data_IF_557473890711
#
_entry.id   IF_557473890711
#
_cell.length_a   1.000
_cell.length_b   1.000
_cell.length_c   1.000
_cell.angle_alpha   90.00
_cell.angle_beta   90.00
_cell.angle_gamma   90.00
#
_symmetry.space_group_name_H-M   'P 1'
#
loop_
_entity.id
_entity.type
_entity.pdbx_description
1 polymer ?
#
# COMPACT_ATOMS: atom_id res chain seq x y z
N UNK A 1 69.87 20.07 16.95
CA UNK A 1 69.84 20.18 15.52
C UNK A 1 69.08 21.71 15.33
N UNK A 2 69.35 22.35 15.02
CA UNK A 2 69.75 22.82 13.69
C UNK A 2 68.73 22.93 12.61
N UNK A 3 67.52 23.76 12.14
CA UNK A 3 67.69 24.86 11.43
C UNK A 3 66.60 26.15 11.56
N UNK A 4 66.73 27.41 11.85
CA UNK A 4 67.17 29.08 10.93
C UNK A 4 67.16 28.49 9.65
N UNK A 5 66.22 28.94 9.19
CA UNK A 5 66.43 30.31 7.94
C UNK A 5 65.72 31.99 8.68
N UNK A 6 66.64 32.51 7.98
CA UNK A 6 67.12 33.95 8.12
C UNK A 6 67.07 34.76 7.07
N UNK A 7 65.96 35.91 6.63
CA UNK A 7 66.27 36.09 5.29
C UNK A 7 65.48 38.07 5.57
N UNK A 8 66.68 38.79 5.54
CA UNK A 8 66.41 40.29 5.87
C UNK A 8 66.28 41.08 4.96
N UNK A 9 65.42 42.32 5.00
CA UNK A 9 65.72 43.54 4.53
C UNK A 9 65.49 44.16 3.44
N UNK A 10 64.93 45.27 3.78
CA UNK A 10 64.90 46.39 3.00
C UNK A 10 64.69 46.81 0.93
N UNK A 11 62.99 48.07 0.86
CA UNK A 11 63.72 49.54 0.58
C UNK A 11 62.62 50.19 0.55
N UNK A 12 62.84 50.80 0.63
CA UNK A 12 62.14 52.72 0.36
C UNK A 12 61.81 53.35 -1.28
N UNK A 13 60.85 53.70 -1.03
CA UNK A 13 60.61 54.53 -2.68
C UNK A 13 59.65 55.12 -2.50
N UNK A 14 59.76 56.35 -3.26
CA UNK A 14 58.88 57.97 -2.73
C UNK A 14 57.69 57.89 -3.62
N UNK A 15 56.62 58.89 -3.21
CA UNK A 15 55.59 59.43 -3.97
C UNK A 15 55.66 59.47 -5.49
N UNK A 16 54.32 59.32 -5.90
CA UNK A 16 53.50 60.33 -6.87
C UNK A 16 52.22 60.47 -6.59
N UNK A 17 51.51 61.62 -6.86
CA UNK A 17 50.13 61.85 -6.67
C UNK A 17 49.89 61.99 -8.27
N UNK A 18 49.00 61.35 -8.39
CA UNK A 18 48.22 61.44 -9.92
C UNK A 18 46.83 60.57 -10.12
N UNK A 19 45.65 61.64 -10.48
CA UNK A 19 44.39 61.15 -10.45
C UNK A 19 43.87 59.67 -11.59
N UNK A 20 42.86 59.09 -10.91
CA UNK A 20 41.63 59.11 -11.84
C UNK A 20 40.76 58.06 -10.83
N UNK A 21 39.57 58.43 -11.50
CA UNK A 21 38.16 57.66 -10.95
C UNK A 21 38.29 56.02 -10.97
N UNK A 22 37.51 55.48 -10.50
CA UNK A 22 37.02 54.22 -10.63
C UNK A 22 36.08 53.39 -8.78
N UNK A 23 34.94 53.95 -9.55
CA UNK A 23 34.04 52.78 -9.07
C UNK A 23 33.65 51.94 -7.50
N UNK A 24 32.72 53.14 -7.01
CA UNK A 24 32.26 52.70 -5.91
C UNK A 24 31.40 51.53 -6.00
N UNK A 25 31.64 50.72 -5.88
CA UNK A 25 30.78 49.22 -5.46
C UNK A 25 29.75 49.53 -4.75
N UNK A 26 28.29 49.45 -5.32
CA UNK A 26 27.33 49.35 -5.05
C UNK A 26 27.06 47.74 -4.22
N UNK A 27 27.25 47.98 -2.34
CA UNK A 27 27.10 46.54 -1.84
C UNK A 27 25.26 46.30 -2.21
N UNK A 28 25.23 44.96 -3.11
CA UNK A 28 24.08 44.59 -3.03
C UNK A 28 23.86 43.85 -1.74
N UNK A 29 23.36 44.34 -0.93
CA UNK A 29 22.77 43.18 0.19
C UNK A 29 21.74 42.28 -0.50
N UNK A 30 21.86 41.13 -0.58
CA UNK A 30 21.39 39.89 -1.22
C UNK A 30 20.52 39.66 0.00
N UNK A 31 19.21 40.41 -0.18
CA UNK A 31 18.11 40.09 0.43
C UNK A 31 17.88 38.34 0.60
N UNK A 32 18.22 37.66 1.41
CA UNK A 32 18.11 36.06 1.17
C UNK A 32 16.73 36.64 1.64
N UNK A 33 15.82 36.08 0.62
CA UNK A 33 14.03 36.24 0.99
C UNK A 33 14.29 35.06 2.07
N UNK A 34 13.46 35.53 3.26
CA UNK A 34 13.06 34.37 4.15
C UNK A 34 12.05 34.02 3.41
N UNK A 35 12.70 32.21 2.75
CA UNK A 35 10.56 31.83 2.51
C UNK A 35 10.72 31.53 3.52
N UNK A 36 9.39 32.63 3.64
CA UNK A 36 8.20 32.14 4.42
C UNK A 36 8.25 31.20 4.38
N UNK A 37 7.71 30.15 5.34
CA UNK A 37 7.50 29.07 5.38
C UNK A 37 6.23 28.52 4.92
N UNK A 38 5.91 28.16 3.46
CA UNK A 38 4.45 27.83 3.37
C UNK A 38 3.81 27.00 4.25
N UNK A 39 3.35 27.47 5.47
CA UNK A 39 2.54 26.95 6.66
C UNK A 39 0.90 26.93 5.96
N UNK A 40 0.56 25.84 5.81
CA UNK A 40 -0.56 25.67 5.49
C UNK A 40 -1.77 25.35 6.97
N UNK A 41 -2.64 25.70 6.94
CA UNK A 41 -3.76 25.50 8.14
C UNK A 41 -4.94 24.65 7.53
N UNK A 42 -5.23 23.75 7.71
CA UNK A 42 -6.22 23.07 7.80
C UNK A 42 -7.11 23.20 9.01
N UNK A 43 -9.16 22.95 8.93
CA UNK A 43 -9.63 22.87 10.07
C UNK A 43 -9.66 21.19 10.21
N UNK A 44 -9.21 21.06 11.77
CA UNK A 44 -9.85 19.42 12.27
C UNK A 44 -10.84 18.99 13.20
N UNK A 45 -11.43 18.09 12.76
CA UNK A 45 -12.59 17.12 13.93
C UNK A 45 -11.88 16.25 14.46
N UNK A 46 -12.80 15.93 15.92
CA UNK A 46 -12.79 15.29 16.88
C UNK A 46 -13.81 13.70 16.62
N UNK A 47 -13.50 13.07 15.82
CA UNK A 47 -14.74 11.97 15.58
C UNK A 47 -13.82 10.85 16.37
N UNK A 48 -14.44 10.26 17.58
CA UNK A 48 -14.14 8.61 18.39
C UNK A 48 -12.35 9.05 18.74
N UNK A 49 -12.59 9.65 19.33
CA UNK A 49 -11.02 10.80 19.59
C UNK A 49 -9.73 10.50 18.98
N UNK A 50 -10.19 10.70 17.34
CA UNK A 50 -8.63 10.97 16.79
C UNK A 50 -8.95 12.46 15.75
N UNK A 51 -8.46 12.97 15.60
CA UNK A 51 -8.65 14.34 14.68
C UNK A 51 -8.22 13.74 12.97
N UNK A 52 -8.88 14.72 12.99
CA UNK A 52 -9.56 14.05 10.98
C UNK A 52 -9.75 15.29 10.25
N UNK A 53 -9.32 15.41 8.96
CA UNK A 53 -9.37 16.72 8.33
C UNK A 53 -10.52 15.90 7.40
N UNK A 54 -11.36 16.98 6.60
CA UNK A 54 -12.14 16.72 5.57
C UNK A 54 -11.21 16.84 4.26
N UNK A 55 -11.80 16.11 3.23
CA UNK A 55 -10.93 15.70 1.80
C UNK A 55 -11.31 17.09 0.81
N UNK A 56 -12.24 17.65 0.91
CA UNK A 56 -12.20 19.14 0.31
C UNK A 56 -11.19 19.78 1.21
N UNK A 57 -11.43 20.37 2.04
CA UNK A 57 -10.45 20.88 2.68
C UNK A 57 -8.76 20.90 2.50
N UNK A 58 -8.76 19.56 2.54
CA UNK A 58 -7.15 19.11 2.13
C UNK A 58 -6.64 19.32 0.58
N UNK A 59 -8.06 18.83 -0.45
CA UNK A 59 -7.55 19.34 -1.52
C UNK A 59 -7.38 20.42 -1.96
N UNK A 60 -8.23 21.46 -1.17
CA UNK A 60 -8.63 22.97 -1.61
C UNK A 60 -6.79 23.79 -0.99
N UNK A 61 -5.81 22.81 0.03
CA UNK A 61 -5.24 23.39 -0.10
C UNK A 61 -3.52 22.89 -0.47
N UNK A 62 -3.63 21.62 -0.67
CA UNK A 62 -2.88 20.57 -1.26
C UNK A 62 -2.67 21.26 -3.12
N UNK A 63 -4.14 22.08 -3.51
CA UNK A 63 -4.29 21.89 -5.30
C UNK A 63 -4.53 20.27 -6.05
N UNK A 64 -4.91 19.31 -4.86
CA UNK A 64 -5.44 18.06 -5.22
C UNK A 64 -6.43 17.92 -5.79
N UNK A 65 -6.89 16.48 -6.01
CA UNK A 65 -8.23 16.02 -6.64
C UNK A 65 -8.70 14.73 -6.07
N UNK A 66 -10.04 14.36 -6.08
CA UNK A 66 -10.53 13.10 -5.81
C UNK A 66 -11.23 13.01 -6.35
N UNK A 67 -11.94 11.60 -5.87
CA UNK A 67 -13.03 10.97 -6.56
C UNK A 67 -13.37 9.56 -5.43
N UNK A 68 -14.57 9.67 -5.01
CA UNK A 68 -14.91 8.78 -4.66
C UNK A 68 -16.49 8.27 -4.93
N UNK A 69 -16.19 6.76 -4.94
CA UNK A 69 -17.17 5.66 -5.22
C UNK A 69 -18.08 5.13 -4.11
N UNK A 70 -19.17 5.79 -4.27
CA UNK A 70 -20.02 5.58 -3.00
C UNK A 70 -20.49 3.76 -3.43
N UNK A 71 -21.07 3.18 -4.66
CA UNK A 71 -20.74 1.61 -4.37
C UNK A 71 -19.70 0.79 -3.61
N UNK A 72 -18.59 1.20 -4.22
CA UNK A 72 -17.04 0.34 -3.35
C UNK A 72 -17.03 1.07 -2.45
N UNK A 73 -17.20 2.23 -1.65
CA UNK A 73 -16.50 3.13 -0.73
C UNK A 73 -15.34 2.79 -0.72
N UNK A 74 -15.03 3.82 -1.96
CA UNK A 74 -13.51 3.94 -2.37
C UNK A 74 -13.41 5.40 -2.62
N UNK A 75 -12.06 5.69 -2.09
CA UNK A 75 -11.09 6.86 -1.80
C UNK A 75 -10.10 7.01 -3.29
N UNK A 76 -10.25 7.46 -4.15
CA UNK A 76 -8.83 7.67 -5.42
C UNK A 76 -8.66 9.33 -5.00
N UNK A 77 -7.30 9.63 -4.40
CA UNK A 77 -7.11 10.89 -4.22
C UNK A 77 -5.56 11.45 -4.65
N UNK A 78 -5.73 12.00 -6.06
CA UNK A 78 -4.37 12.98 -6.08
C UNK A 78 -3.80 14.23 -5.83
N UNK A 79 -2.29 14.15 -5.27
CA UNK A 79 -2.41 14.88 -4.39
C UNK A 79 -0.55 15.32 -5.12
N UNK A 80 -0.18 16.50 -6.16
CA UNK A 80 0.65 16.49 -6.65
C UNK A 80 0.59 15.34 -7.54
N UNK A 81 1.75 14.41 -8.15
CA UNK A 81 2.20 13.45 -8.82
C UNK A 81 2.05 11.96 -8.32
N UNK A 82 1.36 11.93 -6.84
CA UNK A 82 1.10 10.88 -6.10
C UNK A 82 -0.31 10.75 -6.37
N UNK A 83 -0.78 8.95 -6.20
CA UNK A 83 -1.92 8.86 -6.25
C UNK A 83 -2.24 7.90 -5.27
N UNK A 84 -3.01 7.97 -4.30
CA UNK A 84 -3.25 7.38 -3.12
C UNK A 84 -4.87 7.05 -3.40
N UNK A 85 -4.84 5.38 -2.66
CA UNK A 85 -6.23 4.70 -3.17
C UNK A 85 -6.31 3.82 -1.71
N UNK A 86 -7.67 4.28 -1.36
CA UNK A 86 -8.32 3.48 -0.21
C UNK A 86 -9.71 3.14 0.14
N UNK A 87 -9.65 2.19 0.29
CA UNK A 87 -11.16 1.22 0.73
C UNK A 87 -11.69 1.62 2.18
N UNK A 88 -13.08 1.80 2.17
CA UNK A 88 -13.65 1.98 3.76
C UNK A 88 -13.64 0.73 4.42
N UNK A 89 -13.61 0.37 5.72
CA UNK A 89 -13.12 -0.88 6.61
C UNK A 89 -11.84 -1.38 6.62
N UNK A 90 -11.08 -1.13 5.03
CA UNK A 90 -9.65 -1.53 4.78
C UNK A 90 -8.92 -0.77 5.52
N UNK A 91 -7.79 -0.95 6.63
CA UNK A 91 -6.90 0.45 7.04
C UNK A 91 -6.18 -0.06 6.34
N UNK A 92 -5.53 0.17 4.83
CA UNK A 92 -4.19 0.19 3.91
C UNK A 92 -4.88 1.37 3.71
N UNK A 93 -3.23 2.41 3.20
CA UNK A 93 -2.78 3.43 1.95
C UNK A 93 -2.03 2.07 1.51
N UNK A 94 -2.50 2.65 -0.14
CA UNK A 94 -2.08 2.58 -1.41
C UNK A 94 -1.86 3.88 -1.87
N UNK A 95 -0.20 4.28 -2.22
CA UNK A 95 0.45 4.92 -2.93
C UNK A 95 0.83 4.61 -4.11
N UNK A 96 0.50 4.96 -5.07
CA UNK A 96 1.10 4.81 -6.73
C UNK A 96 0.97 3.40 -6.82
N UNK A 97 0.58 2.48 -6.21
CA UNK A 97 0.90 0.71 -6.26
C UNK A 97 1.11 0.04 -5.11
N UNK A 98 1.94 1.00 -4.42
CA UNK A 98 2.61 0.30 -3.34
C UNK A 98 2.04 0.76 -2.13
N UNK A 99 2.14 -0.30 -0.76
CA UNK A 99 1.41 -0.18 0.55
C UNK A 99 2.10 0.72 1.44
N UNK A 100 1.55 1.50 2.25
CA UNK A 100 2.26 1.66 3.39
C UNK A 100 2.54 1.18 4.52
N UNK A 101 3.15 1.02 5.70
CA UNK A 101 2.92 -0.38 6.51
C UNK A 101 2.48 0.83 7.56
N UNK A 102 1.25 0.86 7.88
CA UNK A 102 0.97 1.75 9.07
C UNK A 102 -0.69 1.36 8.97
N UNK A 103 -1.68 1.19 10.33
CA UNK A 103 -2.55 0.97 10.58
C UNK A 103 -3.62 2.77 11.10
N UNK A 104 -2.78 3.50 11.47
CA UNK A 104 -3.01 4.89 11.43
C UNK A 104 -3.62 5.97 10.72
N UNK A 105 -3.72 4.92 9.23
CA UNK A 105 -4.49 6.16 8.07
C UNK A 105 -5.94 5.06 7.68
N UNK A 106 -6.94 5.39 7.80
CA UNK A 106 -7.99 4.36 6.79
C UNK A 106 -9.02 5.87 6.63
N UNK A 107 -10.20 5.18 6.04
CA UNK A 107 -11.37 6.05 5.54
C UNK A 107 -12.05 6.19 6.31
N UNK A 108 -12.86 7.80 6.80
CA UNK A 108 -13.61 7.92 7.89
C UNK A 108 -14.94 8.51 6.73
N UNK A 109 -16.33 7.87 6.66
CA UNK A 109 -17.17 8.26 6.47
C UNK A 109 -18.41 8.52 7.34
N UNK A 110 -18.71 9.86 7.28
CA UNK A 110 -19.91 10.41 8.32
C UNK A 110 -21.04 9.87 8.08
N UNK A 111 -22.05 9.94 8.71
CA UNK A 111 -23.97 9.80 8.65
C UNK A 111 -24.16 10.38 7.34
N UNK A 112 -23.91 11.44 7.13
CA UNK A 112 -23.99 12.26 5.69
C UNK A 112 -23.43 12.32 4.41
N UNK A 113 -22.52 11.01 4.47
CA UNK A 113 -21.49 10.61 3.52
C UNK A 113 -20.48 11.33 2.90
N UNK A 114 -20.01 12.37 4.22
CA UNK A 114 -19.00 13.31 3.91
C UNK A 114 -17.94 12.43 4.20
N UNK A 115 -16.64 12.66 3.97
CA UNK A 115 -15.20 11.83 3.76
C UNK A 115 -14.34 12.81 4.36
N UNK A 116 -13.58 11.88 5.08
CA UNK A 116 -12.64 12.31 5.89
C UNK A 116 -11.17 11.58 6.16
N UNK A 117 -9.99 12.37 6.35
CA UNK A 117 -9.08 11.18 6.64
C UNK A 117 -8.29 11.59 7.87
N UNK A 118 -7.75 10.54 8.69
CA UNK A 118 -6.91 10.82 9.97
C UNK A 118 -5.76 11.89 9.19
N UNK A 119 -5.30 12.84 10.33
CA UNK A 119 -3.86 13.99 10.62
C UNK A 119 -3.16 12.99 10.01
N UNK A 120 -2.96 11.39 10.61
CA UNK A 120 -1.80 10.62 10.27
C UNK A 120 -1.56 10.38 8.53
N UNK A 121 -2.97 10.71 7.75
CA UNK A 121 -2.75 11.03 6.53
C UNK A 121 -1.56 11.88 5.85
N UNK A 122 -1.62 13.19 6.66
CA UNK A 122 -0.39 14.29 6.48
C UNK A 122 0.41 13.68 7.29
N UNK A 123 0.62 13.46 8.17
CA UNK A 123 2.31 12.87 8.97
C UNK A 123 2.93 11.95 8.00
N UNK A 124 2.01 10.62 7.92
CA UNK A 124 2.89 9.02 7.07
C UNK A 124 2.53 9.52 5.36
N UNK A 125 1.14 9.90 5.00
CA UNK A 125 1.27 9.55 3.58
C UNK A 125 1.54 10.89 2.96
N UNK A 126 1.94 12.24 3.30
CA UNK A 126 2.09 13.46 2.58
C UNK A 126 3.38 13.18 3.35
N UNK A 127 3.75 12.34 4.33
CA UNK A 127 5.38 13.00 5.09
C UNK A 127 5.69 14.05 5.89
N UNK A 128 4.61 14.62 6.01
CA UNK A 128 4.84 15.73 6.62
C UNK A 128 4.32 15.79 8.03
N UNK A 129 5.38 16.51 8.92
CA UNK A 129 4.95 17.06 10.33
C UNK A 129 3.81 17.66 10.48
N UNK A 130 2.94 17.31 11.35
CA UNK A 130 1.92 18.18 11.83
C UNK A 130 1.93 18.44 13.07
N UNK A 131 1.27 19.98 13.17
CA UNK A 131 1.36 20.77 14.58
C UNK A 131 -0.03 21.08 14.30
N UNK A 132 -0.89 20.54 15.98
CA UNK A 132 -2.16 20.48 16.53
C UNK A 132 -2.09 22.19 16.70
N UNK A 133 -3.24 22.61 17.05
CA UNK A 133 -3.78 23.79 17.64
C UNK A 133 -5.54 23.70 18.21
N UNK A 134 -6.05 24.28 18.87
CA UNK A 134 -7.69 24.04 19.56
C UNK A 134 -8.01 23.48 18.60
N UNK A 135 -8.66 23.99 17.16
CA UNK A 135 -9.75 23.64 16.06
C UNK A 135 -8.44 23.27 14.53
N UNK A 136 -6.99 23.77 14.61
CA UNK A 136 -6.78 23.05 13.28
C UNK A 136 -5.43 22.54 13.56
N UNK A 137 -4.73 22.20 12.27
CA UNK A 137 -3.25 21.61 12.21
C UNK A 137 -3.03 22.55 11.59
N UNK A 138 -1.53 22.06 11.47
CA UNK A 138 -0.73 23.05 10.70
C UNK A 138 0.37 22.13 10.27
N UNK A 139 0.53 22.61 8.52
CA UNK A 139 1.52 21.73 8.10
C UNK A 139 2.46 22.27 7.40
N UNK A 140 3.47 21.79 6.55
CA UNK A 140 4.53 22.87 5.57
C UNK A 140 4.02 22.35 4.65
N UNK A 141 3.70 23.05 3.32
CA UNK A 141 3.26 22.56 2.34
C UNK A 141 3.79 23.44 0.86
N UNK A 142 4.63 22.87 0.51
CA UNK A 142 5.50 23.79 -0.63
C UNK A 142 5.24 23.91 -2.11
N UNK A 143 3.86 22.90 -2.16
CA UNK A 143 3.25 23.07 -3.85
C UNK A 143 4.04 21.36 -4.34
N UNK A 144 3.94 21.55 -5.19
CA UNK A 144 4.17 19.72 -6.28
C UNK A 144 5.51 18.97 -5.57
N UNK A 145 5.35 18.07 -5.63
CA UNK A 145 6.56 17.49 -5.36
C UNK A 145 6.42 16.04 -6.57
N UNK A 146 7.72 15.77 -7.05
CA UNK A 146 8.24 14.51 -7.18
C UNK A 146 7.47 13.45 -6.89
N UNK A 147 6.72 12.36 -7.79
CA UNK A 147 6.09 11.22 -7.09
C UNK A 147 6.92 10.22 -6.38
N UNK A 148 6.61 9.58 -5.33
CA UNK A 148 7.17 8.75 -4.41
C UNK A 148 7.21 7.23 -4.44
N UNK A 149 7.84 6.36 -4.99
CA UNK A 149 7.94 4.80 -5.37
C UNK A 149 6.91 5.08 -6.28
N UNK A 150 6.26 3.64 -6.69
CA UNK A 150 5.65 3.38 -7.62
C UNK A 150 6.40 3.07 -9.24
N UNK A 151 5.25 2.71 -9.86
CA UNK A 151 6.01 1.85 -11.35
C UNK A 151 6.98 2.31 -12.04
N UNK A 152 8.00 2.10 -12.54
CA UNK A 152 9.14 2.61 -13.27
C UNK A 152 8.50 3.14 -14.44
N UNK A 153 9.60 4.48 -14.88
CA UNK A 153 8.53 5.04 -16.42
C UNK A 153 8.73 4.00 -17.25
N UNK A 154 9.16 2.99 -17.35
CA UNK A 154 9.83 1.40 -18.44
C UNK A 154 8.40 0.82 -17.80
N UNK A 155 7.53 0.70 -16.81
CA UNK A 155 6.60 -0.27 -16.91
C UNK A 155 5.21 -0.56 -17.57
N UNK A 156 5.55 -1.10 -18.43
CA UNK A 156 3.94 -1.55 -19.24
C UNK A 156 3.32 -2.92 -19.26
N UNK A 157 2.93 -2.89 -18.06
CA UNK A 157 2.20 -4.49 -16.92
C UNK A 157 0.89 -4.97 -18.41
N UNK A 158 0.39 -3.88 -19.06
CA UNK A 158 -0.71 -4.53 -20.06
C UNK A 158 -0.08 -5.35 -20.69
N UNK A 159 1.47 -5.26 -21.51
CA UNK A 159 2.19 -5.69 -22.49
C UNK A 159 2.46 -6.95 -22.27
N UNK A 160 2.85 -7.25 -20.93
CA UNK A 160 3.53 -8.48 -20.37
C UNK A 160 2.67 -9.65 -20.76
N UNK A 161 3.98 -10.52 -21.11
CA UNK A 161 3.48 -11.50 -21.33
C UNK A 161 4.08 -13.13 -20.76
N UNK A 162 4.36 -14.30 -20.61
CA UNK A 162 4.37 -15.41 -19.67
C UNK A 162 6.24 -14.96 -19.22
N UNK A 163 6.45 -14.99 -20.12
CA UNK A 163 8.07 -14.86 -19.79
C UNK A 163 8.67 -13.86 -18.91
N UNK A 164 8.12 -12.41 -19.57
CA UNK A 164 8.25 -11.31 -18.37
C UNK A 164 7.75 -11.28 -17.63
N UNK A 165 6.33 -11.92 -16.90
CA UNK A 165 5.76 -12.00 -15.65
C UNK A 165 6.43 -12.96 -14.87
N UNK A 166 7.16 -14.30 -15.54
CA UNK A 166 8.23 -15.16 -14.47
C UNK A 166 9.20 -14.45 -14.40
N UNK A 167 10.05 -13.66 -15.25
CA UNK A 167 11.47 -13.19 -15.15
C UNK A 167 11.01 -12.11 -13.78
N UNK A 168 9.95 -11.53 -13.67
CA UNK A 168 9.64 -10.56 -12.91
C UNK A 168 9.14 -10.87 -11.03
N UNK A 169 8.40 -12.47 -11.20
CA UNK A 169 7.90 -12.83 -10.01
C UNK A 169 9.18 -14.26 -9.55
N UNK A 170 10.04 -14.56 -10.15
CA UNK A 170 11.01 -15.64 -10.10
C UNK A 170 11.34 -15.54 -8.64
N UNK A 171 11.65 -14.69 -8.20
CA UNK A 171 12.16 -14.59 -6.60
C UNK A 171 11.13 -14.80 -5.86
N UNK A 172 10.19 -15.03 -5.78
CA UNK A 172 8.94 -15.20 -4.93
C UNK A 172 8.68 -16.88 -4.81
N UNK A 173 9.15 -17.54 -3.42
CA UNK A 173 9.36 -18.82 -2.88
C UNK A 173 7.60 -19.18 -3.11
N UNK A 174 6.58 -20.37 -2.72
CA UNK A 174 5.81 -20.68 -2.50
C UNK A 174 5.15 -20.64 -0.92
N UNK A 175 3.90 -20.36 -1.29
CA UNK A 175 3.65 -19.72 0.41
C UNK A 175 3.58 -21.22 1.26
N UNK A 176 3.08 -22.63 0.76
CA UNK A 176 3.02 -23.53 1.49
C UNK A 176 4.25 -24.58 0.59
N UNK A 177 5.11 -24.66 1.90
CA UNK A 177 6.35 -26.03 1.85
C UNK A 177 6.03 -27.26 1.22
N UNK A 178 5.83 -27.57 0.15
CA UNK A 178 5.52 -28.91 -0.33
C UNK A 178 4.12 -28.95 -1.19
N UNK A 179 3.64 -27.43 -1.60
CA UNK A 179 2.04 -27.74 -2.11
C UNK A 179 2.66 -27.67 -3.75
N UNK A 180 1.88 -28.31 -4.54
CA UNK A 180 1.63 -27.80 -6.03
C UNK A 180 0.64 -27.04 -6.03
N UNK A 181 0.90 -26.27 -7.38
CA UNK A 181 0.02 -25.23 -8.31
C UNK A 181 -1.20 -26.02 -8.81
N UNK A 182 -2.24 -25.56 -8.11
CA UNK A 182 -3.67 -26.12 -8.42
C UNK A 182 -4.02 -25.94 -10.02
N UNK A 183 -4.18 -27.38 -10.87
CA UNK A 183 -4.52 -27.50 -12.04
C UNK A 183 -5.86 -27.21 -12.22
N UNK A 184 -6.79 -26.83 -11.52
CA UNK A 184 -8.48 -26.59 -11.31
C UNK A 184 -8.35 -25.40 -11.94
N UNK A 185 -9.16 -25.36 -12.82
CA UNK A 185 -9.33 -23.89 -13.39
C UNK A 185 -9.87 -22.97 -12.65
N UNK A 186 -11.56 -23.34 -12.10
CA UNK A 186 -11.99 -22.71 -10.65
C UNK A 186 -10.96 -22.26 -9.93
N UNK A 187 -9.61 -22.86 -9.27
CA UNK A 187 -9.05 -22.36 -8.37
C UNK A 187 -7.97 -21.66 -8.64
N UNK A 188 -7.66 -21.11 -9.78
CA UNK A 188 -6.71 -20.10 -10.88
C UNK A 188 -6.95 -18.62 -11.06
N UNK A 189 -6.33 -17.45 -11.05
CA UNK A 189 -6.75 -16.12 -10.95
C UNK A 189 -7.38 -16.17 -12.06
N UNK A 190 -8.18 -14.85 -12.39
CA UNK A 190 -9.18 -15.18 -13.69
C UNK A 190 -10.40 -16.05 -13.72
N UNK A 191 -10.68 -17.15 -12.54
CA UNK A 191 -11.58 -17.41 -12.98
C UNK A 191 -12.94 -16.88 -12.74
N UNK A 192 -13.87 -17.32 -13.57
CA UNK A 192 -15.53 -16.31 -13.23
C UNK A 192 -15.70 -16.71 -11.40
N UNK A 193 -16.48 -15.83 -10.93
CA UNK A 193 -17.57 -15.96 -9.80
C UNK A 193 -18.66 -16.03 -9.54
N UNK A 194 -19.47 -16.47 -10.04
CA UNK A 194 -20.95 -16.37 -10.29
C UNK A 194 -21.83 -16.01 -9.46
N UNK A 195 -21.54 -16.24 -8.04
CA UNK A 195 -21.95 -16.09 -6.94
C UNK A 195 -21.59 -15.07 -6.68
N UNK A 196 -21.03 -13.87 -6.74
CA UNK A 196 -20.90 -12.57 -6.27
C UNK A 196 -20.26 -11.76 -7.63
N UNK A 197 -20.52 -11.90 -8.64
CA UNK A 197 -20.78 -11.34 -9.73
C UNK A 197 -19.57 -10.60 -10.08
N UNK A 198 -17.98 -11.70 -9.87
CA UNK A 198 -16.69 -11.20 -10.48
C UNK A 198 -15.75 -12.05 -11.05
N UNK A 199 -14.42 -12.25 -10.67
CA UNK A 199 -13.35 -13.43 -10.86
C UNK A 199 -12.66 -13.28 -9.73
N UNK A 200 -12.27 -14.40 -9.81
CA UNK A 200 -10.93 -14.91 -8.91
C UNK A 200 -9.83 -14.39 -8.96
N UNK A 201 -9.22 -13.65 -7.83
CA UNK A 201 -8.65 -11.87 -8.10
C UNK A 201 -7.56 -13.38 -7.71
N UNK A 202 -7.29 -14.32 -7.12
CA UNK A 202 -5.95 -14.98 -6.99
C UNK A 202 -5.91 -16.73 -7.02
N UNK A 203 -4.93 -17.33 -6.48
CA UNK A 203 -5.12 -18.68 -6.38
C UNK A 203 -5.73 -19.50 -4.90
N UNK A 204 -6.19 -20.22 -5.57
CA UNK A 204 -6.80 -21.29 -4.21
C UNK A 204 -5.66 -22.79 -3.92
N UNK A 205 -4.98 -23.18 -2.89
CA UNK A 205 -4.35 -23.96 -2.69
C UNK A 205 -5.27 -25.20 -1.62
N UNK A 206 -5.99 -25.81 -1.93
CA UNK A 206 -6.59 -26.56 -0.96
C UNK A 206 -5.92 -27.92 -1.28
N UNK A 207 -6.10 -28.78 -0.01
CA UNK A 207 -5.88 -30.10 0.18
C UNK A 207 -6.11 -30.86 -1.09
N UNK A 208 -7.01 -31.22 -2.06
CA UNK A 208 -7.43 -32.05 -2.27
C UNK A 208 -6.58 -31.97 -3.72
N UNK A 209 -6.18 -30.66 -4.45
CA UNK A 209 -5.94 -29.97 -5.53
C UNK A 209 -3.95 -29.53 -5.53
N UNK A 210 -3.77 -29.33 -4.14
CA UNK A 210 -2.50 -29.02 -4.43
C UNK A 210 -1.29 -29.56 -3.65
N UNK A 211 -1.35 -31.24 -3.55
CA UNK A 211 -0.12 -32.22 -3.30
C UNK A 211 -0.69 -32.82 -1.58
N UNK A 212 -2.07 -32.43 -0.93
CA UNK A 212 -1.91 -32.80 0.11
C UNK A 212 -1.48 -31.82 1.42
N UNK A 213 -2.05 -32.72 2.53
CA UNK A 213 -1.93 -32.67 3.95
C UNK A 213 -1.90 -30.99 4.17
N UNK A 214 -2.98 -30.21 3.75
CA UNK A 214 -3.64 -28.86 3.61
C UNK A 214 -4.82 -29.15 5.13
N UNK A 215 -4.66 -28.63 6.50
CA UNK A 215 -5.23 -28.52 7.77
C UNK A 215 -5.02 -27.02 8.27
N UNK A 216 -5.70 -26.87 9.64
CA UNK A 216 -5.68 -25.85 10.39
C UNK A 216 -4.75 -24.92 11.04
N UNK A 217 -3.36 -26.35 10.92
CA UNK A 217 -1.82 -26.24 11.60
C UNK A 217 -0.90 -26.16 10.53
N UNK A 218 -1.22 -25.95 9.06
CA UNK A 218 -0.56 -26.30 8.03
C UNK A 218 -0.02 -24.31 7.66
N UNK A 219 1.23 -24.15 7.75
CA UNK A 219 1.96 -22.56 8.18
C UNK A 219 1.76 -22.71 6.73
N UNK A 220 1.51 -21.16 6.58
CA UNK A 220 1.54 -19.95 5.19
C UNK A 220 3.09 -19.12 5.87
N UNK A 221 4.05 -19.23 4.82
CA UNK A 221 4.95 -18.73 4.74
C UNK A 221 4.95 -17.54 4.12
N UNK A 222 5.86 -16.56 4.47
CA UNK A 222 5.93 -15.29 3.13
C UNK A 222 6.66 -15.97 2.20
N UNK A 223 6.85 -15.24 1.30
CA UNK A 223 7.63 -15.67 -0.16
C UNK A 223 9.33 -15.24 -0.58
N UNK A 224 8.89 -13.90 0.27
CA UNK A 224 10.53 -13.60 0.12
C UNK A 224 11.03 -12.73 1.09
N UNK A 225 11.71 -11.67 0.99
CA UNK A 225 11.94 -10.54 1.62
C UNK A 225 10.82 -9.88 1.50
N UNK A 226 10.04 -9.07 2.61
CA UNK A 226 8.90 -8.48 2.68
C UNK A 226 8.90 -7.57 4.01
N UNK A 227 7.93 -6.42 3.51
CA UNK A 227 7.08 -5.79 5.12
C UNK A 227 5.65 -6.24 4.56
N UNK A 228 5.57 -6.45 5.89
CA UNK A 228 4.14 -6.45 6.78
C UNK A 228 3.01 -5.82 6.35
N UNK A 229 2.05 -5.54 5.71
CA UNK A 229 1.05 -3.96 5.59
C UNK A 229 -0.31 -3.92 6.76
N UNK A 230 -0.49 -5.34 6.42
CA UNK A 230 -1.92 -5.38 7.36
C UNK A 230 -1.60 -6.95 7.89
N UNK A 231 -2.57 -6.61 8.82
CA UNK A 231 -2.20 -7.88 10.11
C UNK A 231 -3.71 -8.50 10.75
N UNK A 232 -4.98 -8.99 10.34
CA UNK A 232 -6.21 -9.47 11.13
C UNK A 232 -5.72 -9.81 12.52
N UNK A 233 -4.92 -9.25 13.83
CA UNK A 233 -5.03 -10.18 14.89
C UNK A 233 -6.74 -10.31 15.23
N UNK A 234 -7.51 -8.84 15.11
CA UNK A 234 -8.41 -8.93 15.67
C UNK A 234 -9.76 -9.47 15.16
N UNK A 235 -9.45 -9.69 13.82
CA UNK A 235 -10.80 -10.20 13.21
C UNK A 235 -12.01 -10.97 13.40
N UNK A 236 -12.95 -10.62 12.95
CA UNK A 236 -14.30 -10.62 13.61
C UNK A 236 -14.98 -11.23 12.43
N UNK A 237 -15.34 -12.93 12.69
CA UNK A 237 -16.39 -13.44 11.32
C UNK A 237 -17.67 -12.69 11.34
N UNK A 238 -18.55 -12.96 10.71
CA UNK A 238 -19.68 -12.61 9.86
C UNK A 238 -20.38 -13.06 11.17
N UNK A 239 -21.60 -12.40 11.58
CA UNK A 239 -22.23 -13.11 13.19
C UNK A 239 -23.40 -14.12 12.86
N UNK A 240 -23.60 -14.08 11.57
CA UNK A 240 -24.76 -15.47 10.95
C UNK A 240 -24.42 -15.59 9.46
N UNK A 241 -24.77 -16.95 8.98
CA UNK A 241 -25.30 -17.22 7.39
C UNK A 241 -26.30 -16.07 7.10
N UNK A 242 -26.98 -15.54 7.72
CA UNK A 242 -27.80 -14.25 7.36
C UNK A 242 -27.94 -12.94 6.95
N UNK A 243 -26.31 -12.65 7.65
CA UNK A 243 -25.62 -11.57 7.26
C UNK A 243 -25.05 -11.78 6.42
N UNK A 244 -23.74 -12.67 6.25
CA UNK A 244 -23.47 -13.01 5.56
C UNK A 244 -23.91 -13.17 3.83
N UNK A 245 -25.52 -13.76 3.61
CA UNK A 245 -25.99 -13.99 2.40
C UNK A 245 -26.64 -12.42 2.29
N UNK A 246 -27.35 -11.55 3.59
CA UNK A 246 -26.88 -10.10 2.38
C UNK A 246 -25.87 -9.38 1.85
N UNK A 247 -25.06 -9.47 2.36
CA UNK A 247 -23.84 -9.15 1.60
C UNK A 247 -23.79 -9.69 -0.13
N UNK A 248 -23.89 -10.85 0.17
CA UNK A 248 -23.92 -11.88 -1.29
C UNK A 248 -25.29 -11.76 -1.86
N UNK A 249 -26.68 -10.69 -1.44
CA UNK A 249 -27.04 -10.50 -2.23
C UNK A 249 -27.69 -9.75 -2.91
N UNK A 250 -27.05 -8.67 -2.12
CA UNK A 250 -26.91 -7.34 -2.75
C UNK A 250 -25.37 -7.29 -3.57
N UNK A 251 -24.33 -7.81 -3.45
CA UNK A 251 -23.54 -8.09 -4.89
C UNK A 251 -24.48 -8.83 -5.91
N UNK A 252 -25.35 -9.59 -5.85
CA UNK A 252 -25.93 -10.16 -6.98
C UNK A 252 -27.09 -9.06 -7.61
N UNK A 253 -27.34 -8.13 -6.68
CA UNK A 253 -28.50 -7.17 -6.82
C UNK A 253 -27.82 -6.02 -7.90
N UNK A 254 -26.59 -5.65 -7.30
CA UNK A 254 -25.66 -4.61 -8.46
C UNK A 254 -25.05 -5.43 -9.32
N UNK A 255 -25.15 -6.37 -9.38
CA UNK A 255 -24.41 -6.67 -10.85
C UNK A 255 -22.69 -7.13 -10.81
N UNK A 256 -22.20 -6.65 -8.96
CA UNK A 256 -20.53 -6.41 -9.21
C UNK A 256 -20.17 -6.69 -7.69
N UNK A 257 -19.24 -6.83 -7.22
CA UNK A 257 -19.17 -7.23 -5.48
C UNK A 257 -18.19 -5.35 -4.99
N UNK A 258 -19.33 -4.84 -4.51
CA UNK A 258 -18.15 -3.70 -3.77
C UNK A 258 -17.47 -3.69 -2.93
N UNK A 259 -16.06 -3.54 -3.14
CA UNK A 259 -14.50 -3.90 -2.45
C UNK A 259 -14.93 -4.06 -1.07
N UNK A 260 -14.95 -3.40 0.20
CA UNK A 260 -15.82 -3.66 1.51
C UNK A 260 -16.21 -5.21 1.53
N UNK A 261 -17.13 -4.92 0.62
CA UNK A 261 -17.24 -6.32 0.73
C UNK A 261 -16.49 -7.76 0.68
N UNK A 262 -16.11 -7.46 -0.41
CA UNK A 262 -15.00 -8.02 -1.23
C UNK A 262 -14.11 -8.75 0.15
N UNK A 263 -13.40 -7.49 0.89
CA UNK A 263 -12.04 -7.83 1.72
C UNK A 263 -13.24 -8.85 2.79
N UNK A 264 -13.91 -8.21 3.26
CA UNK A 264 -15.08 -9.06 4.39
C UNK A 264 -14.97 -10.34 3.97
N UNK A 265 -15.47 -10.86 2.61
CA UNK A 265 -15.51 -12.23 2.29
C UNK A 265 -13.91 -13.09 2.41
N UNK A 266 -13.25 -12.25 2.02
CA UNK A 266 -11.78 -12.78 2.24
C UNK A 266 -11.17 -12.99 4.09
N UNK A 267 -12.51 -12.84 4.66
CA UNK A 267 -11.89 -13.32 6.24
C UNK A 267 -10.90 -12.75 7.10
N UNK A 268 -10.03 -13.21 7.79
CA UNK A 268 -8.72 -12.64 8.37
C UNK A 268 -7.69 -12.90 7.50
N UNK A 269 -7.15 -11.81 6.98
CA UNK A 269 -5.77 -11.99 6.35
C UNK A 269 -4.39 -11.02 6.66
N UNK A 270 -3.15 -11.43 6.30
CA UNK A 270 -1.98 -10.86 6.29
C UNK A 270 -2.05 -10.48 5.13
N UNK A 271 -1.17 -9.25 4.55
CA UNK A 271 -0.63 -8.86 3.31
C UNK A 271 0.62 -7.85 3.84
N UNK A 272 1.52 -8.73 2.63
CA UNK A 272 2.97 -8.72 2.65
C UNK A 272 3.49 -7.97 1.39
N UNK A 273 4.14 -6.64 1.65
CA UNK A 273 4.75 -5.96 0.12
C UNK A 273 5.84 -6.42 -0.34
N UNK A 274 6.42 -6.34 -1.19
CA UNK A 274 7.70 -7.47 -2.14
C UNK A 274 8.88 -6.22 -2.40
N UNK A 275 10.17 -6.08 -3.09
CA UNK A 275 10.24 -5.22 -3.78
C UNK A 275 9.39 -5.47 -5.06
N UNK A 276 9.72 -3.90 -5.99
CA UNK A 276 9.41 -4.14 -7.17
C UNK A 276 7.56 -3.69 -7.63
N UNK A 277 6.72 -3.40 -6.31
CA UNK A 277 5.69 -3.21 -6.21
C UNK A 277 4.70 -4.26 -5.96
N UNK A 278 5.51 -5.20 -5.59
CA UNK A 278 4.67 -6.61 -5.80
C UNK A 278 4.36 -6.89 -4.24
N UNK A 279 2.55 -7.64 -4.38
CA UNK A 279 2.47 -7.73 -3.27
C UNK A 279 1.41 -8.53 -3.18
N UNK A 280 1.27 -9.52 -2.21
CA UNK A 280 0.12 -10.68 -1.84
C UNK A 280 -0.59 -10.45 -0.43
N UNK A 281 -1.51 -11.01 -0.52
CA UNK A 281 -2.75 -10.77 0.37
C UNK A 281 -3.16 -12.26 0.61
N UNK A 282 -2.93 -12.81 1.26
CA UNK A 282 -3.12 -13.95 2.13
C UNK A 282 -4.15 -14.25 3.20
N UNK A 283 -5.29 -14.58 2.45
CA UNK A 283 -6.91 -14.84 2.79
C UNK A 283 -7.06 -15.64 3.86
N UNK A 284 -8.27 -16.43 4.38
CA UNK A 284 -9.30 -17.35 5.06
C UNK A 284 -8.32 -17.64 6.29
N UNK A 285 -7.58 -16.80 6.88
CA UNK A 285 -6.28 -17.06 8.20
C UNK A 285 -7.18 -17.73 8.82
N UNK A 286 -6.60 -19.20 9.52
CA UNK A 286 -6.76 -19.78 10.77
C UNK A 286 -6.53 -18.87 11.88
N UNK A 287 -5.22 -18.27 11.52
CA UNK A 287 -5.02 -17.76 12.91
C UNK A 287 -3.32 -16.94 12.37
N UNK A 288 -2.78 -16.17 13.29
CA UNK A 288 -1.41 -15.16 12.50
C UNK A 288 -0.56 -15.26 13.75
N UNK A 289 0.23 -15.93 13.52
CA UNK A 289 1.57 -15.48 15.23
C UNK A 289 1.27 -14.04 15.44
N UNK A 290 1.79 -14.03 16.79
CA UNK A 290 1.45 -12.70 17.46
C UNK A 290 3.11 -11.84 17.14
N UNK A 291 3.65 -12.16 16.40
CA UNK A 291 4.79 -11.43 16.15
C UNK A 291 5.09 -10.75 15.24
N UNK A 292 3.66 -11.17 14.16
CA UNK A 292 3.57 -11.19 13.03
C UNK A 292 2.62 -9.20 13.16
N UNK A 293 3.15 -8.36 12.72
CA UNK A 293 2.47 -6.97 13.11
C UNK A 293 2.72 -6.19 12.16
N UNK A 294 1.72 -5.07 11.60
CA UNK A 294 2.04 -4.15 10.62
C UNK A 294 3.34 -3.71 10.64
N UNK A 295 4.38 -3.16 9.78
CA UNK A 295 6.22 -3.30 9.67
C UNK A 295 6.84 -4.00 9.90
N UNK A 296 6.54 -5.21 10.27
CA UNK A 296 7.29 -6.47 10.45
C UNK A 296 7.88 -6.70 9.04
N UNK A 297 9.24 -6.99 9.41
CA UNK A 297 10.10 -7.33 7.82
C UNK A 297 10.34 -8.94 8.17
N UNK A 298 9.50 -9.89 7.04
CA UNK A 298 9.51 -11.33 6.94
C UNK A 298 10.41 -11.69 5.76
N UNK A 299 11.02 -13.38 5.63
CA UNK A 299 11.25 -13.77 4.88
C UNK A 299 10.58 -15.07 4.33
N UNK A 300 11.13 -16.03 3.38
CA UNK A 300 11.05 -17.09 3.26
C UNK A 300 10.78 -18.08 3.99
N UNK A 301 11.45 -17.99 5.23
CA UNK A 301 11.37 -18.70 6.85
C UNK A 301 10.30 -18.12 7.86
N UNK A 302 9.82 -17.08 7.45
CA UNK A 302 8.97 -16.52 8.38
C UNK A 302 7.38 -17.06 8.13
N UNK A 303 6.83 -17.38 9.26
CA UNK A 303 5.54 -17.89 9.36
C UNK A 303 4.66 -16.77 9.18
N UNK A 304 4.04 -16.18 8.22
CA UNK A 304 2.73 -15.22 8.62
C UNK A 304 1.59 -15.69 8.77
N UNK A 305 0.88 -17.18 8.94
CA UNK A 305 -0.05 -16.99 9.08
C UNK A 305 -0.46 -18.81 9.07
N UNK A 306 -2.03 -19.52 9.49
CA UNK A 306 -1.92 -20.89 9.01
C UNK A 306 -3.34 -20.51 8.24
N UNK A 307 -3.33 -21.61 7.49
CA UNK A 307 -4.35 -22.56 6.86
C UNK A 307 -5.54 -21.67 7.51
N UNK A 308 -6.52 -21.87 6.90
CA UNK A 308 -8.52 -21.63 7.49
C UNK A 308 -9.37 -21.27 6.60
N UNK A 309 -10.60 -21.31 7.03
CA UNK A 309 -11.35 -20.97 5.99
C UNK A 309 -12.61 -19.76 6.68
N UNK A 310 -11.79 -18.54 7.23
CA UNK A 310 -12.56 -17.30 8.05
C UNK A 310 -13.01 -16.52 6.47
N UNK A 311 -14.03 -16.00 7.12
CA UNK A 311 -15.20 -15.43 6.17
C UNK A 311 -15.87 -16.23 4.79
N UNK A 312 -15.35 -17.32 4.66
CA UNK A 312 -16.45 -18.55 3.70
C UNK A 312 -17.65 -19.11 4.93
N UNK A 313 -18.80 -19.60 3.80
CA UNK A 313 -19.68 -19.85 4.54
C UNK A 313 -19.30 -21.46 5.46
N UNK A 314 -18.51 -22.18 5.61
CA UNK A 314 -18.00 -23.02 5.73
C UNK A 314 -17.66 -22.34 7.46
N UNK A 315 -16.43 -21.73 7.74
CA UNK A 315 -16.57 -20.51 8.67
C UNK A 315 -17.75 -20.07 9.51
N UNK A 316 -18.90 -19.25 9.07
CA UNK A 316 -19.96 -19.26 9.64
C UNK A 316 -20.87 -20.36 9.87
N UNK A 317 -20.96 -21.12 9.03
CA UNK A 317 -21.90 -22.61 9.51
C UNK A 317 -20.73 -22.93 10.24
N UNK A 318 -19.76 -22.99 10.95
CA UNK A 318 -18.77 -23.73 11.92
C UNK A 318 -18.60 -25.38 11.39
N UNK A 319 -18.56 -25.69 9.99
CA UNK A 319 -18.71 -26.91 9.34
C UNK A 319 -17.23 -27.14 9.20
N UNK A 320 -15.94 -26.50 8.89
CA UNK A 320 -14.74 -26.74 8.54
C UNK A 320 -14.92 -27.01 7.03
N UNK A 321 -16.05 -26.55 6.30
CA UNK A 321 -15.82 -26.63 4.93
C UNK A 321 -15.08 -25.40 4.42
N UNK A 322 -14.81 -25.68 2.75
CA UNK A 322 -14.05 -24.36 2.56
C UNK A 322 -13.13 -24.22 3.10
N UNK A 323 -11.84 -25.01 3.38
CA UNK A 323 -10.58 -24.75 3.96
C UNK A 323 -9.72 -24.57 3.16
N UNK A 324 -9.15 -23.85 3.10
CA UNK A 324 -7.96 -23.45 1.95
C UNK A 324 -7.12 -22.10 2.15
N UNK A 325 -5.74 -21.83 1.51
CA UNK A 325 -5.22 -20.66 1.15
C UNK A 325 -5.98 -19.97 0.32
N UNK A 326 -6.39 -18.63 0.14
CA UNK A 326 -6.69 -17.76 -0.90
C UNK A 326 -5.26 -17.27 -1.10
N UNK A 327 -4.98 -16.94 -2.06
CA UNK A 327 -4.07 -16.08 -2.09
C UNK A 327 -4.10 -15.06 -3.56
N UNK A 328 -4.19 -13.32 -3.24
CA UNK A 328 -4.12 -12.46 -4.45
C UNK A 328 -2.14 -12.16 -4.61
N UNK A 329 -2.14 -11.62 -5.97
CA UNK A 329 -0.97 -11.40 -6.21
C UNK A 329 -0.93 -10.11 -7.55
N UNK A 330 -0.26 -9.19 -7.10
CA UNK A 330 -0.63 -7.70 -7.43
C UNK A 330 0.88 -7.46 -7.72
N UNK A 331 0.86 -6.11 -8.10
CA UNK A 331 2.11 -5.42 -8.83
C UNK A 331 1.90 -4.41 -9.28
N UNK A 332 2.56 -3.22 -8.40
CA UNK A 332 2.11 -1.65 -8.39
C UNK A 332 0.58 -1.72 -8.22
N UNK A 333 -0.59 -2.10 -7.77
CA UNK A 333 -1.84 -2.55 -7.57
C UNK A 333 -2.40 -2.82 -8.29
N UNK A 334 -2.11 -3.41 -9.32
CA UNK A 334 -2.59 -4.26 -10.63
C UNK A 334 -2.68 -5.99 -10.42
N UNK A 335 -3.64 -6.55 -10.42
CA UNK A 335 -3.35 -8.30 -10.62
C UNK A 335 -2.99 -8.46 -11.86
N UNK A 336 -1.66 -9.54 -11.02
CA UNK A 336 -0.67 -9.79 -12.16
C UNK A 336 -1.28 -10.59 -13.45
N UNK A 337 -2.01 -11.20 -13.11
CA UNK A 337 -2.89 -11.89 -13.90
C UNK A 337 -3.66 -11.12 -15.36
N UNK A 338 -4.06 -10.40 -15.00
CA UNK A 338 -4.79 -9.01 -15.93
C UNK A 338 -4.66 -9.28 -17.40
N UNK A 339 -2.91 -9.00 -17.87
CA UNK A 339 -2.43 -9.19 -18.97
C UNK A 339 -2.51 -10.65 -19.59
N UNK A 340 -3.02 -11.71 -18.94
CA UNK A 340 -2.48 -13.36 -19.42
C UNK A 340 -4.35 -13.57 -19.88
N UNK A 341 -4.16 -14.54 -20.52
CA UNK A 341 -5.23 -15.64 -20.54
C UNK A 341 -5.04 -17.05 -19.33
N UNK A 342 -6.08 -17.41 -18.90
CA UNK A 342 -5.89 -18.75 -18.49
C UNK A 342 -5.10 -19.85 -18.17
N UNK A 343 -4.69 -19.95 -19.11
CA UNK A 343 -3.56 -20.97 -19.86
C UNK A 343 -2.24 -20.43 -19.31
N UNK A 344 -1.85 -18.69 -19.87
CA UNK A 344 -0.74 -18.53 -19.88
C UNK A 344 -0.43 -18.17 -17.73
N UNK A 345 -1.48 -17.81 -17.46
CA UNK A 345 -1.41 -17.69 -16.02
C UNK A 345 -1.30 -19.15 -15.52
N UNK A 346 -1.78 -20.31 -15.37
CA UNK A 346 -1.69 -21.54 -15.08
C UNK A 346 0.13 -21.77 -15.45
N UNK A 347 0.59 -21.31 -16.79
CA UNK A 347 1.89 -21.55 -16.79
C UNK A 347 3.07 -20.81 -15.72
N UNK A 348 2.50 -19.14 -15.87
CA UNK A 348 3.14 -18.43 -15.07
C UNK A 348 3.55 -19.09 -13.82
N UNK A 349 2.08 -19.95 -13.24
CA UNK A 349 2.65 -19.99 -11.77
C UNK A 349 2.99 -21.54 -11.60
N UNK A 350 2.87 -22.32 -13.11
CA UNK A 350 3.93 -23.77 -12.79
C UNK A 350 5.55 -23.08 -12.45
N UNK A 351 5.67 -22.62 -13.36
CA UNK A 351 7.01 -21.99 -13.83
C UNK A 351 7.81 -21.04 -12.45
N UNK A 352 6.88 -20.58 -11.86
CA UNK A 352 7.97 -19.72 -10.43
C UNK A 352 7.79 -20.65 -9.44
N UNK A 353 7.04 -21.54 -9.62
CA UNK A 353 6.42 -22.28 -7.96
C UNK A 353 6.91 -24.50 -8.37
N UNK A 354 6.84 -24.81 -9.55
CA UNK A 354 6.90 -26.01 -9.75
C UNK A 354 8.25 -26.39 -10.35
#
# INVERSE_FOLDING_TARGET
MVKRFLVSLLLLGVIAAGCQQETEQNEEVEEVAENEEALAEIPIEVLENEAVVHIDDLVQITGGEYSFDELHRTLQLTIDEDQFYMIDEVPVLERNGEYLATEDIYLVINEEDEVYLPTAFIEKGLNTPVTFKEDTATFSWFGPTEAVGGPPESFNFEEWNVDQMVDYLDFLEKPIKGAEVSTIASHLPGAPRAYRNGFHEGIDWYDHSSGGNIYTDTPIYAMGEGIVVRADHDFVEYPSPEVRNQDLALTSQLGETPEYIFDRLRGRQVWVQYPNGVMNRFAHLYDIPEDIQVGSRVNAESIIGYVGNSGTSGAVNQDLTELHLHQDLLIYGELFWKPLNQEEVKEVLQRIWD
#
